data_IF_930516304958
#
_entry.id   IF_930516304958
#
_cell.length_a   1.000
_cell.length_b   1.000
_cell.length_c   1.000
_cell.angle_alpha   90.00
_cell.angle_beta   90.00
_cell.angle_gamma   90.00
#
_symmetry.space_group_name_H-M   'P 1'
#
loop_
_entity.id
_entity.type
_entity.pdbx_description
1 polymer ?
#
# COMPACT_ATOMS: atom_id res chain seq x y z
N UNK A 1 16.44 9.66 10.69
CA UNK A 1 15.20 9.96 10.63
C UNK A 1 14.32 8.23 10.49
N UNK A 2 13.51 7.94 10.73
CA UNK A 2 12.86 6.23 11.00
C UNK A 2 11.30 6.66 9.95
N UNK A 3 11.51 5.68 8.86
CA UNK A 3 10.85 5.50 8.16
C UNK A 3 10.33 3.76 8.23
N UNK A 4 8.80 4.88 8.08
CA UNK A 4 7.81 3.36 7.72
C UNK A 4 7.01 2.79 6.30
N UNK A 5 7.30 1.74 5.90
CA UNK A 5 6.54 1.51 4.78
C UNK A 5 5.99 0.51 5.02
N UNK A 6 4.41 0.33 5.03
CA UNK A 6 3.50 -0.41 4.53
C UNK A 6 3.36 -0.98 3.08
N UNK A 7 3.21 -2.17 2.31
CA UNK A 7 3.31 -2.37 1.45
C UNK A 7 2.19 -3.74 1.07
N UNK A 8 1.56 -3.22 -0.12
CA UNK A 8 -0.11 -3.93 -0.43
C UNK A 8 0.30 -4.36 -1.58
N UNK A 9 -0.34 -5.26 -2.33
CA UNK A 9 -0.14 -5.65 -3.73
C UNK A 9 -1.04 -5.41 -4.91
N UNK A 10 -2.26 -5.45 -4.55
CA UNK A 10 -3.01 -4.70 -5.68
C UNK A 10 -2.60 -3.53 -6.37
N UNK A 11 -2.03 -2.92 -5.67
CA UNK A 11 -1.57 -1.62 -7.18
C UNK A 11 -0.20 -1.62 -6.89
N UNK A 12 0.28 -2.69 -7.33
CA UNK A 12 1.45 -2.99 -7.70
C UNK A 12 1.65 -2.78 -8.94
N UNK A 13 2.54 -2.29 -9.95
CA UNK A 13 2.56 -2.01 -11.66
C UNK A 13 2.17 -3.54 -12.47
N UNK A 14 1.02 -3.40 -12.85
CA UNK A 14 0.95 -4.45 -13.77
C UNK A 14 -0.31 -5.45 -13.46
N UNK A 15 -0.54 -5.24 -11.73
CA UNK A 15 -1.18 -6.56 -11.31
C UNK A 15 -3.17 -5.59 -11.85
N UNK A 16 -3.85 -6.81 -12.48
CA UNK A 16 -5.17 -6.68 -13.21
C UNK A 16 -6.11 -7.83 -12.83
N UNK A 17 -5.34 -8.65 -12.26
CA UNK A 17 -6.46 -9.88 -11.58
C UNK A 17 -6.24 -10.60 -10.90
N UNK A 18 -7.07 -11.26 -10.04
CA UNK A 18 -7.20 -12.10 -8.35
C UNK A 18 -5.92 -12.96 -8.48
N UNK A 19 -5.81 -13.57 -9.54
CA UNK A 19 -4.92 -14.99 -9.75
C UNK A 19 -3.79 -14.35 -9.23
N UNK A 20 -3.40 -13.43 -9.61
CA UNK A 20 -2.08 -12.63 -9.71
C UNK A 20 -1.38 -11.87 -8.90
N UNK A 21 -2.74 -11.98 -7.13
CA UNK A 21 -2.13 -11.48 -6.20
C UNK A 21 -2.45 -12.74 -5.20
N UNK A 22 -3.25 -13.80 -5.45
CA UNK A 22 -3.26 -15.36 -4.87
C UNK A 22 -2.20 -16.32 -4.63
N UNK A 23 -1.44 -16.27 -3.67
CA UNK A 23 0.00 -16.90 -3.50
C UNK A 23 -0.16 -18.64 -4.44
N UNK A 24 -1.74 -18.87 -4.19
CA UNK A 24 -1.79 -20.44 -4.96
C UNK A 24 -2.32 -20.10 -6.08
N UNK A 25 -1.97 -19.50 -6.68
CA UNK A 25 -2.17 -19.20 -8.37
C UNK A 25 -0.71 -18.71 -8.76
N UNK A 26 -0.41 -20.06 -10.07
CA UNK A 26 0.56 -19.32 -10.83
C UNK A 26 1.30 -18.30 -11.00
N UNK A 27 0.95 -17.15 -11.47
CA UNK A 27 0.62 -15.25 -12.14
C UNK A 27 1.47 -15.00 -10.45
N UNK A 28 1.08 -15.68 -9.28
CA UNK A 28 1.62 -14.91 -8.33
C UNK A 28 3.43 -14.87 -8.36
N UNK A 29 3.89 -15.39 -8.35
CA UNK A 29 5.41 -15.25 -8.08
C UNK A 29 6.05 -14.21 -8.81
N UNK A 30 5.39 -14.29 -10.01
CA UNK A 30 5.60 -12.63 -11.22
C UNK A 30 5.76 -11.08 -10.65
N UNK A 31 4.27 -11.82 -9.68
CA UNK A 31 3.94 -10.18 -9.21
C UNK A 31 4.48 -9.94 -7.48
N UNK A 32 4.98 -10.81 -6.86
CA UNK A 32 5.66 -10.99 -5.84
C UNK A 32 6.68 -10.66 -6.05
N UNK A 33 7.72 -10.95 -7.01
CA UNK A 33 8.91 -10.30 -7.38
C UNK A 33 8.93 -8.67 -7.44
N UNK A 34 7.71 -8.65 -8.32
CA UNK A 34 7.30 -6.99 -8.73
C UNK A 34 6.96 -6.06 -7.51
N UNK A 35 6.42 -6.55 -6.43
CA UNK A 35 6.39 -6.10 -5.55
C UNK A 35 7.44 -5.96 -4.53
N UNK A 36 8.48 -6.94 -4.49
CA UNK A 36 9.27 -6.77 -3.62
C UNK A 36 10.47 -5.71 -4.08
N UNK A 37 10.56 -5.49 -5.49
CA UNK A 37 11.19 -4.61 -6.32
C UNK A 37 10.60 -3.22 -6.04
N UNK A 38 9.32 -3.11 -5.88
CA UNK A 38 8.86 -1.68 -5.63
C UNK A 38 8.95 -1.68 -4.12
N UNK A 39 9.01 -2.02 -3.32
CA UNK A 39 9.35 -1.58 -1.52
C UNK A 39 10.74 -1.88 -1.97
N UNK A 40 11.93 -2.25 -2.63
CA UNK A 40 12.93 -2.16 -2.37
C UNK A 40 13.18 -0.72 -3.06
N UNK A 41 12.99 0.08 -4.59
CA UNK A 41 12.98 1.03 -4.67
C UNK A 41 12.81 2.49 -3.69
N UNK A 42 11.53 1.91 -3.10
CA UNK A 42 10.87 2.64 -1.89
C UNK A 42 11.87 2.76 -0.58
N UNK A 43 12.55 1.55 -0.36
CA UNK A 43 13.74 1.77 0.47
C UNK A 43 14.97 2.71 -0.23
N UNK A 44 15.54 2.34 -1.06
CA UNK A 44 16.61 3.18 -1.35
C UNK A 44 16.25 4.86 -1.99
N UNK A 45 15.01 4.93 -2.00
CA UNK A 45 14.69 6.23 -2.12
C UNK A 45 14.30 6.65 -0.62
N UNK A 46 14.03 6.48 0.45
CA UNK A 46 14.13 6.52 1.85
C UNK A 46 15.83 6.38 2.67
N UNK A 47 16.46 5.87 1.78
CA UNK A 47 17.80 5.49 2.07
C UNK A 47 18.62 6.82 1.94
N UNK A 48 18.44 7.22 0.32
CA UNK A 48 18.62 8.45 0.19
C UNK A 48 18.43 9.99 0.35
N UNK A 49 17.13 9.62 1.04
CA UNK A 49 17.04 10.79 1.80
C UNK A 49 17.15 11.04 3.41
N UNK A 50 18.03 9.87 3.54
CA UNK A 50 18.59 10.23 4.98
C UNK A 50 18.10 9.23 5.81
N UNK A 51 17.47 8.27 5.54
CA UNK A 51 16.83 7.16 6.29
C UNK A 51 18.12 6.35 7.19
N UNK A 52 18.13 6.56 8.41
CA UNK A 52 18.69 5.47 9.10
C UNK A 52 18.20 4.16 9.83
N UNK A 53 16.90 4.01 9.64
CA UNK A 53 16.24 3.03 10.32
C UNK A 53 15.01 2.92 9.33
N UNK A 54 14.28 1.71 8.83
CA UNK A 54 13.66 1.54 7.84
C UNK A 54 12.88 0.24 8.02
N UNK A 55 11.55 0.44 8.42
CA UNK A 55 10.73 -0.77 8.67
C UNK A 55 9.66 -1.09 7.98
N UNK A 56 9.85 -2.23 7.04
CA UNK A 56 8.97 -2.84 6.09
C UNK A 56 7.82 -3.35 6.49
N UNK A 57 6.65 -2.83 6.92
CA UNK A 57 4.97 -4.11 6.93
C UNK A 57 4.93 -4.57 5.55
N UNK A 58 4.67 -6.08 5.74
CA UNK A 58 3.72 -6.97 4.52
C UNK A 58 2.75 -6.91 4.85
N UNK A 59 1.62 -6.07 3.83
CA UNK A 59 0.57 -5.97 4.62
C UNK A 59 -0.27 -6.61 3.53
N UNK A 60 -0.28 -7.47 2.46
CA UNK A 60 -1.47 -8.20 1.53
C UNK A 60 -1.51 -9.58 2.29
N UNK A 61 -2.33 -9.72 1.91
CA UNK A 61 -3.64 -11.10 2.09
C UNK A 61 -2.43 -11.80 3.16
N UNK A 62 -1.67 -12.76 3.20
CA UNK A 62 -0.70 -13.79 4.11
C UNK A 62 0.37 -12.71 5.03
N UNK A 63 0.65 -12.03 4.94
CA UNK A 63 1.90 -10.85 4.87
C UNK A 63 3.55 -11.45 4.61
N UNK A 64 3.68 -12.24 3.74
CA UNK A 64 4.48 -13.14 3.64
C UNK A 64 4.95 -12.90 2.34
N UNK A 65 4.50 -12.06 1.62
CA UNK A 65 4.75 -12.21 -0.03
C UNK A 65 6.01 -10.79 -0.10
N UNK A 66 6.84 -10.16 0.50
CA UNK A 66 8.07 -9.75 0.04
C UNK A 66 9.09 -10.45 0.46
N UNK A 67 9.90 -10.71 -0.68
CA UNK A 67 11.19 -11.43 -0.86
C UNK A 67 12.40 -10.62 -0.10
N UNK A 68 12.56 -10.93 0.95
CA UNK A 68 13.94 -10.53 1.82
C UNK A 68 14.72 -9.83 1.21
N UNK A 69 16.05 -11.02 0.40
CA UNK A 69 16.71 -10.70 -0.34
C UNK A 69 16.69 -9.30 -1.44
N UNK A 70 15.31 -8.92 -1.96
CA UNK A 70 15.89 -7.87 -2.60
C UNK A 70 16.18 -6.31 -1.67
N UNK A 71 15.53 -6.68 -0.32
CA UNK A 71 15.72 -5.49 0.08
C UNK A 71 16.81 -5.20 0.94
N UNK A 72 17.46 -3.42 0.85
CA UNK A 72 18.55 -3.39 1.37
C UNK A 72 19.03 -4.04 2.68
N UNK A 73 20.35 -4.11 3.36
CA UNK A 73 20.90 -4.72 4.35
C UNK A 73 20.08 -3.76 5.97
N UNK A 74 19.87 -2.63 6.04
CA UNK A 74 19.55 -2.50 7.17
C UNK A 74 17.43 -2.28 7.01
N UNK A 75 17.36 -2.90 6.12
CA UNK A 75 15.54 -2.67 6.33
C UNK A 75 15.25 -3.71 7.44
N UNK A 76 14.33 -3.66 8.48
CA UNK A 76 13.61 -4.46 8.95
C UNK A 76 12.17 -4.85 8.70
N UNK A 77 11.80 -5.94 8.46
CA UNK A 77 10.66 -6.61 7.70
C UNK A 77 9.38 -7.22 8.96
N UNK A 78 8.56 -6.78 8.79
CA UNK A 78 7.41 -7.51 9.73
C UNK A 78 6.18 -7.98 8.77
N UNK A 79 6.44 -9.78 9.15
CA UNK A 79 5.64 -9.80 8.54
C UNK A 79 4.94 -11.02 9.12
N UNK A 80 3.92 -11.56 8.68
CA UNK A 80 2.53 -12.17 9.42
C UNK A 80 1.74 -11.15 10.19
N UNK A 81 1.04 -11.95 10.67
CA UNK A 81 -0.06 -11.03 11.31
C UNK A 81 -0.20 -11.48 12.67
N UNK A 82 -0.17 -10.20 13.64
CA UNK A 82 -0.61 -10.45 15.20
C UNK A 82 -1.82 -10.30 15.43
N UNK A 83 -2.43 -10.28 14.84
CA UNK A 83 -4.15 -9.62 15.57
C UNK A 83 -3.84 -8.15 15.83
N UNK A 84 -2.86 -7.62 16.06
CA UNK A 84 -2.52 -5.64 16.26
C UNK A 84 -3.53 -4.80 15.79
N UNK A 85 -4.33 -4.40 16.52
CA UNK A 85 -5.55 -3.40 15.92
C UNK A 85 -4.97 -2.79 15.02
N UNK A 86 -3.63 -1.78 14.34
CA UNK A 86 -3.04 -1.25 13.83
C UNK A 86 -2.67 -1.64 12.37
N UNK A 87 -3.29 -3.65 12.43
CA UNK A 87 -3.36 -4.22 11.20
C UNK A 87 -2.17 -3.42 10.25
N UNK A 88 -2.16 -3.20 9.16
CA UNK A 88 -1.33 -3.15 8.07
C UNK A 88 -0.09 -1.88 8.15
N UNK A 89 -0.46 -1.44 9.46
CA UNK A 89 0.03 -0.48 9.73
C UNK A 89 1.00 -1.28 11.37
N UNK A 90 0.74 -2.15 11.58
CA UNK A 90 1.46 -2.92 12.91
C UNK A 90 2.57 -1.99 13.49
N UNK A 91 2.95 -1.80 14.57
CA UNK A 91 4.28 -1.52 15.13
C UNK A 91 4.46 -0.07 15.20
N UNK A 92 3.43 1.05 14.13
CA UNK A 92 3.85 2.36 13.84
C UNK A 92 3.64 3.01 15.11
N UNK A 93 4.42 3.73 15.37
CA UNK A 93 3.97 4.77 16.75
C UNK A 93 4.77 6.27 16.47
N UNK A 94 5.04 7.19 17.43
CA UNK A 94 5.51 8.29 17.36
C UNK A 94 6.89 8.50 17.08
N UNK A 95 7.58 7.19 17.18
CA UNK A 95 9.24 7.67 16.40
C UNK A 95 9.26 7.54 15.52
N UNK A 96 8.25 6.93 14.64
CA UNK A 96 8.81 7.38 13.15
C UNK A 96 8.24 9.13 12.38
N UNK A 97 9.00 9.08 11.95
CA UNK A 97 9.15 10.50 11.24
C UNK A 97 8.75 10.85 9.55
N UNK A 98 8.21 9.26 9.11
CA UNK A 98 7.28 9.08 7.97
C UNK A 98 6.76 8.07 7.66
N UNK A 99 5.68 7.61 7.20
CA UNK A 99 5.00 6.73 6.48
C UNK A 99 4.76 7.07 4.68
N UNK A 100 5.29 5.66 4.43
CA UNK A 100 5.27 5.38 3.16
C UNK A 100 3.92 4.04 2.59
N UNK A 101 3.37 4.45 1.71
CA UNK A 101 2.36 3.63 1.55
C UNK A 101 2.59 3.05 -0.02
N UNK A 102 2.74 1.41 -0.19
CA UNK A 102 3.07 1.05 -1.70
C UNK A 102 2.61 -0.01 -2.09
N UNK A 103 1.88 0.04 -3.39
CA UNK A 103 0.82 -0.77 -4.17
C UNK A 103 -0.12 -0.83 -3.12
N UNK A 104 -1.02 0.38 -3.19
CA UNK A 104 -2.02 0.65 -2.27
C UNK A 104 -3.18 0.69 -3.46
N UNK A 105 -4.07 0.66 -3.26
CA UNK A 105 -5.17 0.36 -4.24
C UNK A 105 -6.71 1.19 -3.69
N UNK A 106 -7.91 1.18 -4.60
CA UNK A 106 -8.86 2.07 -4.95
C UNK A 106 -9.18 1.26 -3.67
N UNK A 107 -10.66 1.98 -3.00
CA UNK A 107 -11.66 1.34 -1.79
C UNK A 107 -12.62 0.96 -2.80
N UNK A 108 -13.49 -0.40 -2.14
CA UNK A 108 -14.82 -0.98 -2.48
C UNK A 108 -15.84 -0.26 -3.10
N UNK A 109 -16.33 -0.66 -4.12
CA UNK A 109 -17.20 0.32 -4.95
C UNK A 109 -16.67 1.03 -5.66
N UNK A 110 -15.41 0.89 -5.96
CA UNK A 110 -14.79 2.09 -6.57
C UNK A 110 -14.17 1.80 -8.28
N UNK A 111 -14.31 2.43 -9.08
CA UNK A 111 -13.83 1.94 -10.53
C UNK A 111 -12.23 1.62 -10.79
N UNK A 112 -11.67 2.80 -9.90
CA UNK A 112 -10.55 2.53 -9.98
C UNK A 112 -9.19 1.35 -10.77
N UNK A 113 -9.78 0.46 -9.74
CA UNK A 113 -8.61 -0.60 -9.57
C UNK A 113 -9.95 -1.89 -9.72
N UNK A 114 -9.56 -2.94 -10.84
CA UNK A 114 -10.33 -4.40 -10.63
C UNK A 114 -10.64 -5.35 -9.84
N UNK A 115 -9.57 -5.06 -9.10
CA UNK A 115 -9.48 -6.21 -7.54
C UNK A 115 -9.88 -4.31 -6.66
N UNK A 116 -10.48 -3.43 -6.84
CA UNK A 116 -10.68 -2.16 -5.72
C UNK A 116 -11.57 -3.39 -4.52
N UNK A 117 -11.87 -3.51 -3.38
CA UNK A 117 -11.89 -3.44 -2.29
C UNK A 117 -11.50 -2.61 -1.04
N UNK A 118 -12.10 -3.25 0.32
CA UNK A 118 -11.23 -2.98 1.73
C UNK A 118 -11.65 -3.43 2.66
N UNK A 119 -10.37 -4.02 3.16
CA UNK A 119 -9.97 -4.99 4.04
C UNK A 119 -10.55 -6.62 3.08
N UNK A 120 -11.48 -6.88 2.85
CA UNK A 120 -11.87 -7.83 2.77
C UNK A 120 -12.88 -8.11 1.38
N UNK A 121 -12.39 -8.41 0.34
CA UNK A 121 -13.19 -8.75 -1.28
C UNK A 121 -14.50 -9.87 -1.19
N UNK A 122 -14.42 -10.40 -0.61
CA UNK A 122 -15.11 -11.56 -0.19
C UNK A 122 -16.70 -11.14 0.91
N UNK A 123 -16.45 -10.28 1.58
CA UNK A 123 -16.80 -10.35 3.84
C UNK A 123 -17.26 -8.60 3.56
N UNK A 124 -17.16 -7.74 3.05
CA UNK A 124 -17.17 -6.26 3.04
C UNK A 124 -17.31 -5.41 1.93
N UNK A 125 -18.52 -5.29 1.50
CA UNK A 125 -19.12 -4.63 0.73
C UNK A 125 -18.12 -3.20 0.47
N UNK A 126 -18.36 -2.56 1.83
CA UNK A 126 -18.32 -1.27 1.95
C UNK A 126 -17.67 -0.89 3.47
N UNK A 127 -16.72 0.23 3.86
CA UNK A 127 -16.38 0.58 4.77
C UNK A 127 -16.74 2.20 5.25
N UNK A 128 -17.02 2.34 5.84
CA UNK A 128 -17.60 4.35 6.19
C UNK A 128 -16.84 4.82 7.30
N UNK A 129 -16.14 5.32 7.13
CA UNK A 129 -15.02 6.18 8.11
C UNK A 129 -15.52 7.83 8.43
N UNK A 130 -16.13 8.49 9.60
CA UNK A 130 -16.84 9.69 9.64
C UNK A 130 -17.93 9.71 8.04
N UNK A 131 -18.65 9.06 8.18
CA UNK A 131 -19.31 9.49 6.55
C UNK A 131 -18.39 9.35 5.44
N UNK A 132 -17.27 8.93 5.39
CA UNK A 132 -17.11 8.71 4.28
C UNK A 132 -16.34 7.18 4.15
N UNK A 133 -17.25 7.00 2.84
CA UNK A 133 -16.67 4.92 2.03
C UNK A 133 -14.96 5.88 2.46
N UNK A 134 -13.90 4.36 2.95
CA UNK A 134 -12.74 4.33 3.46
C UNK A 134 -11.86 3.73 2.46
N UNK A 135 -11.17 3.92 1.94
CA UNK A 135 -10.03 2.64 1.44
C UNK A 135 -8.93 2.25 2.65
N UNK A 136 -8.27 1.30 2.19
CA UNK A 136 -7.11 0.93 3.42
C UNK A 136 -6.57 1.50 3.64
N UNK A 137 -5.83 2.55 2.23
CA UNK A 137 -5.06 3.89 2.75
C UNK A 137 -5.66 4.81 3.80
N UNK A 138 -6.71 5.21 3.96
CA UNK A 138 -7.77 6.20 4.80
C UNK A 138 -7.49 5.54 5.86
N UNK A 139 -7.98 4.55 6.13
CA UNK A 139 -8.40 3.95 7.79
C UNK A 139 -6.61 3.70 8.32
N UNK A 140 -5.36 3.30 7.52
CA UNK A 140 -3.89 3.20 7.88
C UNK A 140 -3.15 4.58 7.99
N UNK A 141 -3.68 5.64 6.95
CA UNK A 141 -3.59 6.65 7.22
C UNK A 141 -3.83 7.42 8.36
N UNK A 142 -5.16 7.32 8.75
CA UNK A 142 -5.98 7.72 9.78
C UNK A 142 -4.53 7.16 11.48
N UNK A 143 -4.63 5.97 11.35
CA UNK A 143 -3.95 5.54 12.54
C UNK A 143 -2.55 6.47 12.35
N UNK A 144 -2.06 6.25 10.97
CA UNK A 144 -0.53 7.14 11.23
C UNK A 144 -0.90 8.66 12.00
N UNK A 145 -2.13 9.62 11.27
CA UNK A 145 -2.49 10.78 12.11
C UNK A 145 -2.37 10.49 13.52
N UNK A 146 -3.28 9.94 14.15
CA UNK A 146 -2.88 9.42 15.82
C UNK A 146 -1.66 9.25 16.15
N UNK A 147 -0.84 8.84 15.71
CA UNK A 147 0.47 9.18 15.96
C UNK A 147 1.61 10.11 15.65
N UNK A 148 1.08 11.26 14.88
CA UNK A 148 1.51 12.64 14.21
C UNK A 148 3.05 12.20 13.14
N UNK A 149 2.29 10.85 12.81
CA UNK A 149 3.61 10.22 11.42
C UNK A 149 2.98 11.03 10.22
N UNK A 150 3.63 11.95 9.62
CA UNK A 150 3.01 12.38 8.09
C UNK A 150 3.36 11.50 7.30
N UNK A 151 1.78 10.81 6.59
CA UNK A 151 2.07 10.54 4.99
C UNK A 151 2.57 10.95 3.66
N UNK A 152 3.94 10.42 3.79
CA UNK A 152 4.61 11.58 2.24
C UNK A 152 4.65 10.70 1.35
N UNK A 153 4.26 10.16 1.08
CA UNK A 153 4.58 8.67 -0.23
C UNK A 153 3.12 7.64 -0.31
N UNK A 154 2.91 7.57 -1.52
CA UNK A 154 1.59 6.75 -2.07
C UNK A 154 1.62 6.34 -3.28
N UNK A 155 2.13 5.29 -3.57
CA UNK A 155 2.12 4.26 -4.94
C UNK A 155 1.16 3.22 -4.87
N UNK A 156 -0.05 3.31 -5.84
CA UNK A 156 -0.94 2.68 -6.20
C UNK A 156 -1.62 3.07 -7.37
N UNK A 157 -2.61 2.29 -7.46
CA UNK A 157 -3.47 2.90 -9.06
C UNK A 157 -3.93 4.45 -8.94
N UNK A 158 -4.59 4.42 -10.42
CA UNK A 158 -4.78 6.43 -10.15
C UNK A 158 -5.69 6.50 -9.31
N UNK A 159 -6.75 5.42 -8.79
CA UNK A 159 -8.07 5.87 -8.43
C UNK A 159 -7.66 6.30 -6.57
N UNK A 160 -6.89 5.34 -5.76
CA UNK A 160 -5.88 5.88 -4.64
C UNK A 160 -5.03 6.93 -4.73
N UNK A 161 -4.46 6.97 -6.00
CA UNK A 161 -3.12 8.85 -5.92
C UNK A 161 -4.63 9.54 -6.01
N UNK A 162 -5.29 9.84 -6.38
CA UNK A 162 -6.24 10.51 -6.61
C UNK A 162 -7.06 11.08 -5.51
N UNK A 163 -7.31 10.04 -4.44
CA UNK A 163 -8.20 10.28 -3.21
C UNK A 163 -7.21 10.95 -2.19
N UNK A 164 -5.81 10.54 -2.24
CA UNK A 164 -4.99 11.21 -1.44
C UNK A 164 -4.57 12.75 -1.65
N UNK A 165 -4.27 12.82 -3.02
CA UNK A 165 -3.97 13.86 -3.59
C UNK A 165 -5.34 15.23 -3.09
N UNK A 166 -6.95 14.76 -2.94
CA UNK A 166 -7.70 15.42 -2.48
C UNK A 166 -7.27 15.82 -1.06
N UNK A 167 -7.06 14.77 -0.18
CA UNK A 167 -6.77 15.14 1.72
C UNK A 167 -5.49 15.95 1.95
N UNK A 168 -4.34 15.49 1.33
CA UNK A 168 -3.19 15.86 1.91
C UNK A 168 -2.57 16.26 0.40
N UNK A 169 -2.71 17.00 -0.37
CA UNK A 169 -1.76 17.09 -1.74
C UNK A 169 -0.32 17.72 -1.57
N UNK A 170 0.33 17.52 -0.61
CA UNK A 170 1.88 17.48 -0.04
C UNK A 170 2.37 15.74 -0.17
N UNK A 171 1.65 14.84 -0.27
CA UNK A 171 2.10 13.88 -0.44
C UNK A 171 2.60 13.23 -2.21
N UNK A 172 3.54 12.29 -2.19
CA UNK A 172 3.90 12.25 -3.57
C UNK A 172 3.21 10.72 -3.91
N UNK A 173 2.50 11.26 -5.21
CA UNK A 173 1.51 9.84 -5.29
C UNK A 173 2.03 9.40 -6.97
N UNK A 174 3.41 8.59 -7.34
CA UNK A 174 3.22 7.60 -8.22
C UNK A 174 2.42 6.83 -8.62
N UNK A 175 1.59 7.09 -10.07
CA UNK A 175 0.61 6.24 -10.17
C UNK A 175 1.34 4.79 -10.96
N UNK A 176 1.09 3.27 -10.23
CA UNK A 176 1.68 2.29 -10.71
C UNK A 176 0.64 1.95 -11.83
N UNK A 177 -0.46 2.37 -11.98
CA UNK A 177 -1.44 1.26 -12.52
C UNK A 177 -2.74 2.32 -12.71
N UNK A 178 -3.41 2.23 -14.34
CA UNK A 178 -4.69 3.07 -14.50
C UNK A 178 -5.41 1.79 -15.34
N UNK A 179 -6.73 1.42 -14.44
CA UNK A 179 -7.48 1.24 -15.35
C UNK A 179 -8.53 1.92 -15.96
N UNK A 180 -8.92 1.94 -16.80
CA UNK A 180 -9.59 2.95 -17.73
C UNK A 180 -11.05 1.85 -18.32
N UNK A 181 -12.18 2.39 -17.59
CA UNK A 181 -13.61 1.83 -17.89
C UNK A 181 -13.83 2.33 -19.80
N UNK A 182 -14.56 1.35 -20.60
CA UNK A 182 -14.53 1.38 -21.65
C UNK A 182 -15.03 3.14 -22.17
N UNK A 183 -15.50 3.25 -20.92
CA UNK A 183 -16.64 4.88 -21.38
C UNK A 183 -15.83 5.81 -21.04
N UNK A 184 -14.49 5.71 -20.49
CA UNK A 184 -13.73 7.06 -20.15
C UNK A 184 -12.73 6.78 -21.34
N UNK A 185 -12.62 6.19 -22.63
CA UNK A 185 -11.79 6.12 -23.87
C UNK A 185 -12.18 7.53 -24.92
N UNK A 186 -13.39 7.84 -24.39
CA UNK A 186 -14.07 8.87 -25.47
C UNK A 186 -13.57 10.49 -25.14
N UNK A 187 -12.33 10.56 -25.56
CA UNK A 187 -11.93 11.89 -25.74
C UNK A 187 -12.32 12.40 -27.37
#
# INVERSE_FOLDING_TARGET
MKVYISADMEGITGVAHWDEVDHNKPPYSYFQEQMSKEVAAACEGANLAGAKEIFVKDAHYSARNIIPSFLPKNVKVIRGWSGHPSSMVQELNSKFDALLMVGYHSKAGSGGNPLAHTMSSSKIERIILNDRPASELLLHGTIASKYHVPLVFVSGDFGICKEIRKINPLTITPVSYTHLRAHETRL
#
